data_IF_296056462966
#
_entry.id   IF_296056462966
#
_cell.length_a   1.000
_cell.length_b   1.000
_cell.length_c   1.000
_cell.angle_alpha   90.00
_cell.angle_beta   90.00
_cell.angle_gamma   90.00
#
_symmetry.space_group_name_H-M   'P 1'
#
loop_
_entity.id
_entity.type
_entity.pdbx_description
1 polymer ?
#
# COMPACT_ATOMS: atom_id res chain seq x y z
N UNK A 1 -51.46 -9.94 28.92
CA UNK A 1 -50.56 -10.77 29.10
C UNK A 1 -49.06 -9.67 27.64
N UNK A 2 -48.33 -9.15 27.86
CA UNK A 2 -47.20 -8.31 27.42
C UNK A 2 -45.92 -8.80 27.27
N UNK A 3 -45.22 -9.56 26.47
CA UNK A 3 -44.00 -9.89 25.90
C UNK A 3 -43.63 -8.66 25.27
N UNK A 4 -42.74 -7.97 25.75
CA UNK A 4 -41.80 -7.32 24.59
C UNK A 4 -40.38 -7.67 24.49
N UNK A 5 -40.35 -8.41 23.41
CA UNK A 5 -38.82 -8.81 22.49
C UNK A 5 -38.13 -7.60 22.47
N UNK A 6 -36.74 -6.83 23.26
CA UNK A 6 -36.19 -6.45 23.00
C UNK A 6 -35.07 -7.47 21.43
N UNK A 7 -34.70 -6.29 20.55
CA UNK A 7 -33.42 -7.03 19.99
C UNK A 7 -32.59 -6.05 20.20
N UNK A 8 -31.25 -6.94 20.18
CA UNK A 8 -30.07 -6.45 20.26
C UNK A 8 -29.57 -6.23 18.93
N UNK A 9 -28.83 -4.39 18.70
CA UNK A 9 -28.02 -4.69 17.89
C UNK A 9 -26.90 -4.23 17.91
N UNK A 10 -26.04 -5.08 17.22
CA UNK A 10 -24.34 -5.53 17.56
C UNK A 10 -24.00 -4.79 16.34
N UNK A 11 -23.41 -3.50 16.84
CA UNK A 11 -22.36 -2.80 15.88
C UNK A 11 -21.12 -3.08 15.80
N UNK A 12 -21.04 -3.25 14.35
CA UNK A 12 -19.54 -4.06 13.60
C UNK A 12 -18.84 -2.59 13.70
N UNK A 13 -17.43 -2.33 14.60
CA UNK A 13 -16.70 -1.73 14.76
C UNK A 13 -15.67 -1.65 13.75
N UNK A 14 -15.75 -0.87 12.61
CA UNK A 14 -15.44 -0.25 11.44
C UNK A 14 -13.42 0.19 11.62
N UNK A 15 -13.42 -0.67 12.13
CA UNK A 15 -11.28 -0.21 12.82
C UNK A 15 -11.17 0.59 11.42
N UNK A 16 -10.91 1.84 10.88
CA UNK A 16 -10.11 2.53 10.10
C UNK A 16 -8.55 2.32 10.83
N UNK A 17 -7.97 1.61 9.61
CA UNK A 17 -6.23 1.68 10.01
C UNK A 17 -6.01 2.98 9.91
N UNK A 18 -5.62 3.41 11.60
CA UNK A 18 -4.48 4.62 11.18
C UNK A 18 -3.42 4.21 10.40
N UNK A 19 -2.99 5.22 9.61
CA UNK A 19 -1.54 5.28 9.05
C UNK A 19 -0.84 5.83 10.15
N UNK A 20 0.49 4.71 10.46
CA UNK A 20 1.67 5.29 11.29
C UNK A 20 2.46 5.26 10.45
N UNK A 21 3.36 6.86 10.89
CA UNK A 21 4.33 7.57 10.30
C UNK A 21 5.94 6.65 10.14
N UNK A 22 6.67 6.10 9.50
CA UNK A 22 7.81 5.48 9.81
C UNK A 22 8.66 6.80 10.43
N UNK A 23 9.60 6.63 11.14
CA UNK A 23 10.29 7.54 11.86
C UNK A 23 12.30 7.52 10.89
N UNK A 24 11.93 6.53 10.22
CA UNK A 24 12.83 6.23 9.11
C UNK A 24 12.54 7.08 7.70
N UNK A 25 12.68 5.84 6.70
CA UNK A 25 12.40 5.87 5.47
C UNK A 25 10.57 5.29 5.47
N UNK A 26 9.81 6.05 4.33
CA UNK A 26 8.55 5.11 4.08
C UNK A 26 9.05 4.78 2.43
N UNK A 27 9.04 3.94 2.18
CA UNK A 27 9.11 3.28 0.95
C UNK A 27 7.87 2.83 0.57
N UNK A 28 7.83 3.08 -0.80
CA UNK A 28 6.45 2.79 -1.82
C UNK A 28 7.23 1.84 -3.20
N UNK A 29 6.43 0.84 -2.88
CA UNK A 29 7.23 0.01 -3.90
C UNK A 29 6.23 -0.86 -4.79
N UNK A 30 6.87 -0.57 -5.86
CA UNK A 30 6.18 -1.42 -6.92
C UNK A 30 6.52 -2.25 -7.96
N UNK A 31 5.97 -3.73 -7.85
CA UNK A 31 6.43 -4.51 -8.53
C UNK A 31 6.50 -4.82 -10.26
N UNK A 32 7.21 -6.13 -10.77
CA UNK A 32 7.43 -5.98 -12.32
C UNK A 32 5.71 -6.49 -12.69
N UNK A 33 5.84 -6.70 -13.79
CA UNK A 33 4.56 -7.76 -14.92
C UNK A 33 4.85 -9.03 -14.43
N UNK A 34 3.64 -9.74 -14.27
CA UNK A 34 3.59 -11.22 -13.36
C UNK A 34 4.04 -11.72 -12.11
N UNK A 35 4.40 -10.78 -11.55
CA UNK A 35 4.87 -10.72 -9.78
C UNK A 35 3.78 -10.50 -8.91
N UNK A 36 4.06 -12.11 -8.30
CA UNK A 36 2.64 -11.37 -7.43
C UNK A 36 2.62 -10.43 -6.11
N UNK A 37 1.59 -10.31 -5.75
CA UNK A 37 1.32 -8.84 -4.95
C UNK A 37 2.03 -9.03 -3.61
N UNK A 38 2.69 -7.46 -3.69
CA UNK A 38 3.55 -7.23 -2.74
C UNK A 38 4.95 -6.68 -2.88
N UNK A 39 6.51 -6.93 -2.69
CA UNK A 39 7.43 -6.14 -3.17
C UNK A 39 7.60 -6.46 -3.89
N UNK A 40 7.87 -7.68 -4.73
CA UNK A 40 8.63 -8.81 -5.86
C UNK A 40 9.89 -8.66 -5.51
N UNK A 41 10.46 -8.67 -7.21
CA UNK A 41 12.01 -8.44 -7.14
C UNK A 41 12.79 -7.82 -6.24
N UNK A 42 12.24 -6.41 -5.75
CA UNK A 42 12.86 -5.59 -5.01
C UNK A 42 12.96 -6.08 -3.35
N UNK A 43 12.41 -6.54 -2.97
CA UNK A 43 11.96 -7.35 -1.73
C UNK A 43 13.46 -7.42 -0.94
N UNK A 44 14.55 -7.89 -1.92
CA UNK A 44 15.46 -7.73 -0.89
C UNK A 44 16.31 -6.12 -1.16
N UNK A 45 15.89 -5.64 -2.04
CA UNK A 45 16.71 -3.73 -1.60
C UNK A 45 16.08 -3.16 -0.61
N UNK A 46 14.75 -3.51 -0.12
CA UNK A 46 13.66 -3.05 0.79
C UNK A 46 14.31 -3.60 2.19
N UNK A 47 14.23 -4.51 2.09
CA UNK A 47 15.09 -5.50 3.85
C UNK A 47 16.16 -4.83 3.68
N UNK A 48 17.40 -4.87 2.68
CA UNK A 48 18.57 -4.13 3.28
C UNK A 48 18.42 -2.44 3.64
N UNK A 49 17.39 -1.70 3.30
CA UNK A 49 17.05 -0.26 3.99
C UNK A 49 16.61 -0.57 5.21
N UNK A 50 15.92 -1.56 5.51
CA UNK A 50 15.16 -1.56 6.66
C UNK A 50 16.58 -1.87 7.44
N UNK A 51 17.31 -3.04 7.17
CA UNK A 51 17.95 -2.94 8.31
C UNK A 51 19.26 -1.57 8.80
N UNK A 52 19.89 -1.08 7.27
CA UNK A 52 20.23 -0.08 7.59
C UNK A 52 19.28 1.02 7.78
N UNK A 53 18.43 1.61 7.90
CA UNK A 53 17.64 2.97 8.18
C UNK A 53 16.17 2.08 9.05
N UNK A 54 17.18 2.03 10.42
CA UNK A 54 15.94 1.91 11.31
C UNK A 54 14.43 2.83 11.66
N UNK A 55 13.47 2.75 11.65
CA UNK A 55 12.47 3.00 11.91
C UNK A 55 11.85 3.27 9.98
N UNK A 56 12.33 2.91 9.47
CA UNK A 56 11.59 2.45 8.16
C UNK A 56 10.74 1.55 8.00
N UNK A 57 9.95 1.67 7.34
CA UNK A 57 8.85 0.93 6.22
C UNK A 57 8.39 0.69 5.12
N UNK A 58 7.82 -0.50 4.91
CA UNK A 58 7.36 -0.68 3.26
C UNK A 58 5.95 -0.83 3.23
N UNK A 59 5.74 -0.01 2.18
CA UNK A 59 4.35 -0.12 1.01
C UNK A 59 3.87 -0.27 -0.14
N UNK A 60 3.56 -1.85 -0.67
CA UNK A 60 3.68 -2.22 -1.88
C UNK A 60 2.62 -1.45 -2.30
N UNK A 61 2.72 -1.14 -3.70
CA UNK A 61 1.73 -0.78 -4.23
C UNK A 61 1.02 -1.54 -4.72
N UNK A 62 -0.61 -1.95 -3.99
CA UNK A 62 -1.22 -3.02 -4.92
C UNK A 62 -2.18 -2.80 -5.95
N UNK A 63 -1.76 -3.03 -7.47
CA UNK A 63 -2.33 -2.90 -8.70
C UNK A 63 -2.21 -4.28 -9.70
N UNK A 64 -2.55 -4.58 -10.42
CA UNK A 64 -2.89 -5.28 -11.61
C UNK A 64 -1.47 -6.21 -11.30
N UNK A 65 -0.51 -5.08 -12.43
CA UNK A 65 1.11 -5.45 -12.80
C UNK A 65 0.52 -6.69 -13.72
N UNK A 66 0.08 -6.69 -14.93
CA UNK A 66 -0.45 -7.66 -15.99
C UNK A 66 0.42 -7.09 -17.05
N UNK A 67 0.10 -7.94 -18.54
CA UNK A 67 0.67 -7.76 -19.77
C UNK A 67 -0.22 -7.16 -20.34
N UNK A 68 -1.86 -8.17 -20.23
CA UNK A 68 -2.81 -8.64 -21.33
C UNK A 68 -4.30 -8.52 -20.79
N UNK A 69 -4.93 -8.98 -19.46
CA UNK A 69 -6.00 -8.93 -18.75
C UNK A 69 -5.67 -8.54 -16.88
N UNK A 70 -5.85 -7.55 -16.50
CA UNK A 70 -6.61 -6.11 -17.53
C UNK A 70 -5.03 -5.91 -18.82
N UNK A 71 -5.39 -5.37 -19.64
CA UNK A 71 -4.40 -4.66 -20.70
C UNK A 71 -3.11 -3.92 -19.73
N UNK A 72 -1.75 -4.15 -20.49
CA UNK A 72 -0.67 -3.20 -20.10
C UNK A 72 -0.75 -2.16 -19.51
N UNK A 73 -1.55 -1.17 -20.58
CA UNK A 73 -1.78 0.76 -20.44
C UNK A 73 -2.72 0.79 -19.17
N UNK A 74 -3.92 0.02 -18.82
CA UNK A 74 -5.10 -0.19 -17.59
C UNK A 74 -4.33 -0.59 -16.59
N UNK A 75 -3.11 -2.08 -16.74
CA UNK A 75 -2.22 -1.92 -15.81
C UNK A 75 -1.43 -1.05 -15.11
N UNK A 76 -0.93 -0.10 -16.38
CA UNK A 76 -0.12 0.69 -15.37
C UNK A 76 -0.47 2.30 -15.08
N UNK A 77 -1.93 2.29 -15.93
CA UNK A 77 -3.27 3.71 -15.39
C UNK A 77 -2.82 3.16 -13.89
N UNK A 78 -3.93 1.99 -13.38
CA UNK A 78 -4.03 1.86 -12.32
C UNK A 78 -3.15 2.25 -11.38
N UNK A 79 -1.91 1.37 -11.89
CA UNK A 79 -0.36 1.58 -10.77
C UNK A 79 -0.33 3.08 -10.89
N UNK A 80 -0.01 3.87 -11.58
CA UNK A 80 0.09 4.86 -11.62
C UNK A 80 -1.21 5.84 -10.88
N UNK A 81 -2.52 5.25 -10.65
CA UNK A 81 -3.13 6.16 -9.90
C UNK A 81 -2.94 5.90 -8.32
N UNK A 82 -3.12 4.08 -8.31
CA UNK A 82 -2.76 3.78 -6.74
C UNK A 82 -1.51 4.25 -6.29
N UNK A 83 -0.59 4.14 -6.31
CA UNK A 83 0.81 5.41 -6.60
C UNK A 83 0.65 6.43 -5.59
N UNK A 84 0.21 7.37 -6.87
CA UNK A 84 -0.79 8.61 -6.29
C UNK A 84 -1.72 8.95 -5.86
N UNK A 85 -2.53 8.18 -5.34
CA UNK A 85 -3.69 8.12 -4.25
C UNK A 85 -2.82 7.59 -3.06
N UNK A 86 -2.01 6.56 -2.93
CA UNK A 86 -1.32 6.20 -1.72
C UNK A 86 -0.01 7.37 -1.09
N UNK A 87 0.74 7.87 -1.77
CA UNK A 87 1.51 9.05 -1.40
C UNK A 87 0.57 10.03 -1.14
N UNK A 88 -0.20 10.61 -1.22
CA UNK A 88 -1.17 11.91 -1.34
C UNK A 88 -1.72 11.57 0.34
N UNK A 89 -2.53 10.14 0.46
CA UNK A 89 -3.07 10.01 1.44
C UNK A 89 -2.03 9.61 2.58
N UNK A 90 -0.87 9.27 2.53
CA UNK A 90 0.43 8.95 3.53
C UNK A 90 1.20 9.93 3.87
N UNK A 91 1.27 11.21 2.90
CA UNK A 91 1.88 12.41 3.03
C UNK A 91 0.91 13.53 3.94
N UNK A 92 -0.14 13.63 3.39
CA UNK A 92 -1.54 13.83 4.21
C UNK A 92 -1.25 13.85 5.95
N UNK A 93 -1.27 12.21 6.06
CA UNK A 93 -0.80 11.89 7.71
C UNK A 93 0.33 12.31 8.04
N UNK A 94 1.60 12.01 7.11
CA UNK A 94 2.72 12.08 7.74
C UNK A 94 3.52 13.09 7.05
N UNK A 95 3.10 14.51 7.13
CA UNK A 95 4.10 15.82 6.39
C UNK A 95 5.41 15.85 6.20
N UNK A 96 6.29 15.16 7.51
CA UNK A 96 7.44 15.09 7.77
C UNK A 96 8.59 13.98 7.45
N UNK A 97 7.78 12.82 7.17
CA UNK A 97 8.64 11.67 6.67
C UNK A 97 9.21 11.45 5.50
N UNK A 98 10.51 11.24 5.62
CA UNK A 98 11.38 11.49 4.43
C UNK A 98 10.17 9.86 3.49
N UNK A 99 10.02 9.56 2.00
CA UNK A 99 9.87 8.99 1.06
C UNK A 99 10.79 8.25 0.30
N UNK A 100 10.78 7.32 -0.42
CA UNK A 100 11.46 6.86 -1.87
C UNK A 100 10.71 6.07 -1.90
N UNK A 101 10.09 5.61 -3.38
CA UNK A 101 9.45 5.41 -4.25
C UNK A 101 10.53 4.22 -5.61
N UNK A 102 10.33 2.87 -5.48
CA UNK A 102 10.74 2.42 -5.75
C UNK A 102 10.09 0.96 -6.78
N UNK A 103 10.34 1.54 -8.20
CA UNK A 103 9.63 0.54 -9.26
C UNK A 103 10.37 -0.36 -10.07
N UNK A 104 10.53 -1.30 -10.22
CA UNK A 104 10.20 -2.44 -11.30
C UNK A 104 10.06 -2.54 -12.44
N UNK A 105 10.26 -3.01 -13.32
CA UNK A 105 9.94 -3.15 -14.95
C UNK A 105 8.81 -2.21 -15.30
N UNK A 106 7.62 -2.93 -15.43
CA UNK A 106 6.59 -1.98 -15.82
C UNK A 106 6.02 -0.93 -14.75
N UNK A 107 6.33 -1.11 -13.81
CA UNK A 107 6.36 0.33 -12.73
C UNK A 107 7.47 1.31 -12.56
N UNK A 108 8.21 0.93 -13.41
CA UNK A 108 9.39 2.40 -13.96
C UNK A 108 8.64 3.57 -15.09
#
# INVERSE_FOLDING_TARGET
>A
MRFFAAAALCAILVSGQQIQCATGLQLFVSRGTGEAPGQGVTGNITQAVLGLIPGSSVQPIDYPATLENPSYFDSVRNGTKTLRESLIEYTSACPNTKIAVLGYSQAR
#
